data_IF_307468081261
#
_entry.id   IF_307468081261
#
_cell.length_a   1.000
_cell.length_b   1.000
_cell.length_c   1.000
_cell.angle_alpha   90.00
_cell.angle_beta   90.00
_cell.angle_gamma   90.00
#
_symmetry.space_group_name_H-M   'P 1'
#
loop_
_entity.id
_entity.type
_entity.pdbx_description
1 polymer ?
#
# COMPACT_ATOMS: atom_id res chain seq x y z
N UNK A 1 -6.14 1.94 4.22
CA UNK A 1 -5.57 2.50 3.49
C UNK A 1 -4.81 1.96 2.28
N UNK A 2 -4.68 2.08 1.20
CA UNK A 2 -4.49 1.82 -0.13
C UNK A 2 -3.22 1.44 -1.04
N UNK A 3 -2.04 0.69 -0.86
CA UNK A 3 -0.72 1.83 -1.24
C UNK A 3 -0.68 1.17 -2.55
N UNK A 4 -0.13 2.01 -3.75
CA UNK A 4 0.19 1.48 -5.24
C UNK A 4 1.65 1.82 -5.04
N UNK A 5 2.02 0.74 -5.63
CA UNK A 5 3.64 0.29 -6.25
C UNK A 5 3.69 0.92 -7.32
N UNK A 6 4.87 0.87 -8.00
CA UNK A 6 5.37 1.18 -9.44
C UNK A 6 5.58 -0.28 -10.26
N UNK A 7 5.38 -1.56 -9.54
CA UNK A 7 5.68 -3.27 -10.07
C UNK A 7 5.80 -4.17 -8.85
N UNK A 8 4.98 -5.11 -9.35
CA UNK A 8 4.62 -6.60 -8.77
C UNK A 8 5.59 -7.04 -7.64
N UNK A 9 7.30 -6.80 -8.26
CA UNK A 9 8.30 -7.43 -7.17
C UNK A 9 8.28 -6.43 -6.11
N UNK A 10 7.57 -4.63 -6.10
CA UNK A 10 7.76 -4.22 -5.02
C UNK A 10 6.43 -4.29 -3.85
N UNK A 11 5.54 -4.85 -4.71
CA UNK A 11 4.46 -4.99 -3.72
C UNK A 11 4.72 -6.26 -2.96
N UNK A 12 5.03 -7.49 -3.48
CA UNK A 12 5.46 -8.48 -2.85
C UNK A 12 6.29 -8.47 -1.80
N UNK A 13 7.73 -7.68 -1.88
CA UNK A 13 8.76 -7.43 -1.40
C UNK A 13 8.07 -6.40 0.14
N UNK A 14 7.29 -5.41 -0.32
CA UNK A 14 7.30 -4.54 0.97
C UNK A 14 5.80 -5.33 1.50
N UNK A 15 5.30 -6.22 0.90
CA UNK A 15 4.32 -7.40 1.81
C UNK A 15 5.23 -8.02 2.50
N UNK A 16 6.66 -9.13 1.99
CA UNK A 16 7.22 -9.70 3.47
C UNK A 16 8.27 -8.83 4.50
N UNK A 17 8.13 -7.41 4.02
CA UNK A 17 8.93 -6.48 4.97
C UNK A 17 7.31 -6.17 6.10
N UNK A 18 6.38 -5.63 5.78
CA UNK A 18 5.60 -5.03 6.52
C UNK A 18 5.10 -6.26 7.45
N UNK A 19 4.83 -7.76 6.69
CA UNK A 19 4.57 -8.75 7.49
C UNK A 19 5.42 -9.09 8.36
N UNK A 20 7.15 -9.07 8.20
CA UNK A 20 7.89 -9.15 9.12
C UNK A 20 7.72 -7.88 10.06
N UNK A 21 7.27 -7.13 10.05
CA UNK A 21 7.14 -5.94 10.99
C UNK A 21 5.99 -6.01 12.33
N UNK A 22 5.29 -7.19 12.14
CA UNK A 22 4.14 -7.24 12.69
C UNK A 22 2.98 -6.10 11.88
N UNK A 23 2.70 -5.73 10.77
CA UNK A 23 1.92 -4.95 10.03
C UNK A 23 1.03 -5.46 9.29
N UNK A 24 0.12 -5.77 10.32
CA UNK A 24 -1.68 -6.21 9.19
C UNK A 24 -2.02 -6.09 8.08
N UNK A 25 -1.75 -6.33 6.91
CA UNK A 25 -1.94 -6.44 5.67
C UNK A 25 -2.61 -6.99 4.73
N UNK A 26 -3.20 -6.64 3.60
CA UNK A 26 -3.81 -7.51 2.20
C UNK A 26 -3.37 -6.81 1.12
N UNK A 27 -3.24 -7.76 0.28
CA UNK A 27 -2.84 -7.92 -1.56
C UNK A 27 -4.08 -7.80 -1.83
N UNK A 28 -4.28 -6.82 -2.62
CA UNK A 28 -5.44 -6.52 -3.54
C UNK A 28 -5.39 -6.30 -4.66
N UNK A 29 -6.03 -6.97 -5.69
CA UNK A 29 -5.90 -6.38 -7.51
C UNK A 29 -6.18 -4.58 -7.36
N UNK A 30 -5.56 -3.75 -7.91
CA UNK A 30 -5.43 -2.68 -7.72
C UNK A 30 -6.85 -2.08 -8.42
N UNK A 31 -7.27 -1.28 -7.97
CA UNK A 31 -8.60 -0.93 -7.98
C UNK A 31 -8.81 -0.23 -9.66
N UNK A 32 -9.56 -0.42 -10.12
CA UNK A 32 -9.40 -0.29 -12.20
C UNK A 32 -9.64 1.46 -11.81
N UNK A 33 -9.85 2.16 -11.28
CA UNK A 33 -9.67 4.12 -10.84
C UNK A 33 -8.72 4.34 -10.57
N UNK A 34 -7.38 3.37 -9.83
CA UNK A 34 -6.48 4.18 -9.72
C UNK A 34 -5.25 3.50 -10.34
N UNK A 35 -5.64 3.05 -11.60
CA UNK A 35 -4.70 2.54 -13.14
C UNK A 35 -2.99 2.77 -12.38
N UNK A 36 -2.49 1.75 -12.16
CA UNK A 36 -1.21 1.46 -12.29
C UNK A 36 -0.76 -0.04 -12.85
N UNK A 37 0.16 0.17 -13.50
CA UNK A 37 0.32 -0.82 -14.74
C UNK A 37 1.04 -1.70 -14.24
N UNK A 38 0.57 -1.91 -12.64
CA UNK A 38 1.60 -3.45 -11.90
C UNK A 38 0.39 -4.46 -11.56
N UNK A 39 -0.92 -3.90 -11.25
CA UNK A 39 -2.03 -4.97 -11.37
C UNK A 39 -2.05 -5.09 -9.78
N UNK A 40 -1.58 -5.15 -8.95
CA UNK A 40 -1.08 -4.77 -7.80
C UNK A 40 -1.15 -3.99 -6.51
N UNK A 41 -1.80 -4.19 -5.34
CA UNK A 41 -1.82 -2.98 -4.73
C UNK A 41 -1.98 -3.80 -2.65
N UNK A 42 -1.29 -2.45 -1.86
CA UNK A 42 -1.14 -3.29 -0.53
C UNK A 42 -2.28 -2.54 0.17
N UNK A 43 -3.26 -3.12 0.76
CA UNK A 43 -4.19 -2.48 1.57
C UNK A 43 -3.60 -2.67 3.42
N UNK A 44 -3.41 -1.99 3.99
CA UNK A 44 -2.87 -1.40 5.41
C UNK A 44 -4.35 -0.63 5.96
N UNK A 45 -4.34 -1.19 7.68
CA UNK A 45 -5.15 -0.18 8.60
C UNK A 45 -4.30 1.20 8.47
N UNK A 46 -5.54 1.85 9.09
CA UNK A 46 -4.81 3.08 9.05
C UNK A 46 -3.82 3.96 10.55
N UNK A 47 -5.03 3.14 11.27
CA UNK A 47 -3.65 2.63 12.64
C UNK A 47 -2.65 2.04 12.31
N UNK A 48 -2.09 1.42 11.40
CA UNK A 48 -0.70 0.91 11.08
C UNK A 48 0.10 2.00 10.11
N UNK A 49 -0.45 3.42 9.43
CA UNK A 49 -0.19 3.84 8.97
C UNK A 49 1.76 3.85 8.92
N UNK A 50 1.94 4.95 10.80
CA UNK A 50 3.13 5.09 11.16
C UNK A 50 4.21 4.21 11.17
N UNK A 51 3.64 2.71 11.56
CA UNK A 51 4.53 1.74 11.38
C UNK A 51 4.98 1.08 10.24
N UNK A 52 3.96 0.87 9.32
CA UNK A 52 3.75 0.44 8.38
C UNK A 52 4.92 1.81 6.77
N UNK A 53 5.15 2.82 7.69
CA UNK A 53 5.77 4.03 6.63
C UNK A 53 7.47 4.08 7.19
N UNK A 54 7.46 3.86 8.35
CA UNK A 54 9.00 3.12 9.34
C UNK A 54 9.77 2.10 8.14
N UNK A 55 8.48 0.68 8.14
CA UNK A 55 9.18 -0.31 7.94
C UNK A 55 9.67 0.01 6.57
N UNK A 56 8.62 0.59 5.51
CA UNK A 56 8.76 0.81 3.94
C UNK A 56 10.37 1.92 3.26
N UNK A 57 10.33 2.73 4.94
CA UNK A 57 11.45 3.82 4.62
C UNK A 57 12.65 3.25 4.69
N UNK A 58 12.75 2.43 5.81
CA UNK A 58 13.86 1.88 5.81
C UNK A 58 14.08 0.18 4.75
N UNK A 59 13.59 -0.31 4.59
CA UNK A 59 13.56 -0.95 3.20
C UNK A 59 13.61 0.07 1.92
N UNK A 60 13.57 1.05 1.53
CA UNK A 60 13.46 2.17 0.51
C UNK A 60 12.59 1.48 -0.02
N UNK A 61 10.86 0.71 0.24
CA UNK A 61 10.38 0.18 -0.46
C UNK A 61 8.59 0.86 -0.27
N UNK A 62 8.99 2.80 -0.76
CA UNK A 62 7.78 3.76 -0.53
C UNK A 62 7.06 3.59 -1.79
N UNK A 63 5.56 3.26 -1.39
CA UNK A 63 5.14 3.16 -2.21
C UNK A 63 4.33 4.98 -3.29
N UNK A 64 3.85 4.42 -4.35
CA UNK A 64 4.06 5.58 -5.88
C UNK A 64 3.08 6.54 -5.07
N UNK A 65 2.07 6.33 -4.44
CA UNK A 65 0.57 6.89 -3.84
C UNK A 65 -0.02 5.93 -2.95
N UNK A 66 -0.86 6.87 -2.01
CA UNK A 66 -1.60 6.28 -0.81
C UNK A 66 -2.90 7.13 -0.97
N UNK A 67 -3.79 6.22 -0.90
CA UNK A 67 -5.76 6.37 -1.11
C UNK A 67 -6.18 5.50 0.03
N UNK A 68 -6.93 6.47 0.55
CA UNK A 68 -7.86 6.20 1.31
C UNK A 68 -9.35 5.49 1.02
N UNK A 69 -10.04 4.62 0.74
CA UNK A 69 -11.02 4.06 0.31
C UNK A 69 -12.06 4.97 1.23
N UNK A 70 -13.29 5.27 0.64
CA UNK A 70 -14.67 6.00 0.87
C UNK A 70 -15.57 5.05 0.74
N UNK A 71 -16.47 5.64 1.64
CA UNK A 71 -18.16 4.50 1.93
C UNK A 71 -18.55 4.47 0.20
N UNK A 72 -18.39 5.40 -0.59
CA UNK A 72 -19.34 5.84 -2.20
C UNK A 72 -17.96 4.85 -2.89
N UNK A 73 -17.58 4.20 -2.61
CA UNK A 73 -16.42 3.56 -2.74
C UNK A 73 -15.35 4.28 -3.96
N UNK A 74 -15.08 5.72 -3.73
CA UNK A 74 -14.18 6.52 -3.83
C UNK A 74 -12.32 6.37 -3.44
N UNK A 75 -11.71 7.14 -3.83
CA UNK A 75 -10.36 7.36 -3.06
C UNK A 75 -9.52 8.43 -3.12
N UNK A 76 -9.49 8.78 -1.81
CA UNK A 76 -8.94 10.09 -1.48
C UNK A 76 -7.71 9.69 -1.35
N UNK A 77 -6.64 10.42 -2.43
CA UNK A 77 -5.05 10.51 -2.69
C UNK A 77 -4.77 11.05 -1.19
N UNK A 78 -3.71 10.58 -0.14
CA UNK A 78 -2.80 10.73 1.35
C UNK A 78 -1.59 10.92 0.55
N UNK A 79 -1.19 11.59 1.50
CA UNK A 79 0.30 11.25 1.57
C UNK A 79 0.87 10.27 2.91
N UNK A 80 1.61 9.53 2.71
CA UNK A 80 1.92 8.12 3.31
C UNK A 80 3.07 8.75 4.70
#
# INVERSE_FOLDING_TARGET
MVLIFRGTHQVLSAEKRLKGGGVALRLIPVPRRLTSDCGLAIRIPIDQRDRAREILSVARLLPVSAHLPRESGEYDRVSL
#
